data_IF_281466622885
#
_entry.id   IF_281466622885
#
_cell.length_a   1.000
_cell.length_b   1.000
_cell.length_c   1.000
_cell.angle_alpha   90.00
_cell.angle_beta   90.00
_cell.angle_gamma   90.00
#
_symmetry.space_group_name_H-M   'P 1'
#
loop_
_entity.id
_entity.type
_entity.pdbx_description
1 polymer ?
#
# COMPACT_ATOMS: atom_id res chain seq x y z
N UNK A 1 -7.88 2.05 19.03
CA UNK A 1 -9.28 1.05 19.05
C UNK A 1 -9.07 -0.39 19.25
N UNK A 2 -7.95 -0.55 18.15
CA UNK A 2 -7.85 -1.87 18.32
C UNK A 2 -6.65 -2.69 19.20
N UNK A 3 -6.22 -4.06 19.89
CA UNK A 3 -5.14 -4.00 20.37
C UNK A 3 -4.41 -4.72 19.32
N UNK A 4 -3.11 -4.74 20.17
CA UNK A 4 -1.71 -4.97 19.00
C UNK A 4 -1.85 -6.34 18.58
N UNK A 5 -2.37 -7.51 18.46
CA UNK A 5 -2.43 -8.71 18.28
C UNK A 5 -3.29 -8.69 17.32
N UNK A 6 -4.28 -7.98 16.98
CA UNK A 6 -5.60 -7.80 15.86
C UNK A 6 -4.80 -6.57 14.78
N UNK A 7 -4.20 -6.08 15.00
CA UNK A 7 -3.43 -4.87 14.04
C UNK A 7 -2.42 -5.69 12.81
N UNK A 8 -1.54 -6.39 14.01
CA UNK A 8 -0.78 -7.79 13.23
C UNK A 8 -1.61 -8.30 12.50
N UNK A 9 -2.05 -9.71 13.11
CA UNK A 9 -3.32 -10.18 12.06
C UNK A 9 -4.12 -9.43 11.01
N UNK A 10 -4.89 -8.96 10.68
CA UNK A 10 -5.24 -7.13 10.07
C UNK A 10 -4.25 -7.18 8.89
N UNK A 11 -3.00 -6.50 8.95
CA UNK A 11 -1.86 -6.73 8.56
C UNK A 11 -1.43 -7.62 7.69
N UNK A 12 -1.55 -8.37 7.97
CA UNK A 12 -1.16 -9.85 7.46
C UNK A 12 -2.43 -10.44 6.37
N UNK A 13 -3.37 -10.31 6.96
CA UNK A 13 -4.52 -10.54 5.96
C UNK A 13 -4.86 -9.45 4.68
N UNK A 14 -4.50 -8.02 5.21
CA UNK A 14 -4.70 -7.43 4.34
C UNK A 14 -3.20 -7.64 3.32
N UNK A 15 -1.75 -8.24 3.68
CA UNK A 15 -0.60 -9.07 2.92
C UNK A 15 -1.00 -9.71 1.58
N UNK A 16 -2.36 -11.13 2.21
CA UNK A 16 -2.63 -11.70 1.93
C UNK A 16 -3.64 -11.59 0.63
N UNK A 17 -4.86 -11.24 1.39
CA UNK A 17 -5.79 -10.81 0.07
C UNK A 17 -5.11 -10.06 -0.95
N UNK A 18 -4.39 -8.79 -0.57
CA UNK A 18 -4.18 -7.95 -1.60
C UNK A 18 -2.79 -8.91 -2.70
N UNK A 19 -2.00 -10.24 -2.45
CA UNK A 19 -0.99 -10.46 -2.78
C UNK A 19 -2.40 -11.63 -3.95
N UNK A 20 -3.63 -12.00 -3.33
CA UNK A 20 -4.49 -12.84 -4.12
C UNK A 20 -5.58 -12.00 -5.02
N UNK A 21 -5.31 -10.71 -4.67
CA UNK A 21 -5.92 -9.29 -5.68
C UNK A 21 -5.13 -9.44 -7.09
N UNK A 22 -3.52 -9.42 -6.36
CA UNK A 22 -2.54 -9.23 -7.47
C UNK A 22 -2.90 -10.46 -8.44
N UNK A 23 -3.32 -11.57 -8.50
CA UNK A 23 -3.19 -13.13 -8.57
C UNK A 23 -1.44 -13.80 -8.03
N UNK A 24 -1.97 -13.99 -7.05
CA UNK A 24 -1.48 -15.05 -6.19
C UNK A 24 -2.21 -15.95 -5.92
N UNK A 25 -1.54 -17.53 -6.08
CA UNK A 25 -2.06 -18.79 -5.64
C UNK A 25 -2.76 -18.61 -4.06
N UNK A 26 -3.28 -19.69 -3.60
CA UNK A 26 -3.48 -19.82 -2.12
C UNK A 26 -2.12 -19.90 -1.53
N UNK A 27 -1.00 -20.44 -1.66
CA UNK A 27 0.04 -20.45 -1.01
C UNK A 27 1.17 -19.57 -1.09
N UNK A 28 0.97 -18.74 -2.30
CA UNK A 28 1.83 -17.42 -2.13
C UNK A 28 1.15 -16.20 -1.15
N UNK A 29 -0.08 -16.80 -1.45
CA UNK A 29 -1.20 -15.46 -0.18
C UNK A 29 -1.02 -15.97 1.19
N UNK A 30 -0.32 -17.54 1.66
CA UNK A 30 -0.46 -17.93 2.83
C UNK A 30 0.82 -17.55 3.27
N UNK A 31 1.58 -18.07 2.85
CA UNK A 31 3.31 -17.45 2.71
C UNK A 31 3.74 -15.99 2.94
N UNK A 32 2.95 -15.27 2.34
CA UNK A 32 2.69 -13.65 2.67
C UNK A 32 2.60 -13.33 3.86
N UNK A 33 1.27 -14.08 4.29
CA UNK A 33 0.10 -13.64 5.24
C UNK A 33 1.31 -13.78 6.64
N UNK A 34 2.32 -15.20 6.43
CA UNK A 34 3.16 -15.62 7.62
C UNK A 34 4.41 -14.39 7.67
N UNK A 35 5.03 -14.38 6.71
CA UNK A 35 5.97 -12.92 6.79
C UNK A 35 5.64 -11.80 6.35
N UNK A 36 4.07 -11.31 6.89
CA UNK A 36 3.86 -9.88 7.34
C UNK A 36 3.86 -10.55 8.75
N UNK A 37 3.40 -11.00 9.07
CA UNK A 37 3.33 -11.36 10.52
C UNK A 37 5.14 -11.09 11.20
N UNK A 38 5.72 -12.42 10.63
CA UNK A 38 6.99 -11.89 11.26
C UNK A 38 7.80 -10.35 10.82
N UNK A 39 7.57 -9.63 9.79
CA UNK A 39 7.91 -8.53 9.25
C UNK A 39 7.44 -7.56 10.56
N UNK A 40 6.25 -7.34 10.64
CA UNK A 40 5.31 -6.79 11.27
C UNK A 40 6.13 -6.46 13.16
N UNK A 41 6.10 -8.26 13.60
CA UNK A 41 6.81 -8.63 14.71
C UNK A 41 7.93 -8.17 15.23
N UNK A 42 9.06 -8.31 13.98
CA UNK A 42 10.52 -7.79 14.05
C UNK A 42 10.43 -6.24 13.95
N UNK A 43 10.04 -5.88 13.01
CA UNK A 43 9.93 -3.99 13.30
C UNK A 43 8.95 -3.47 14.84
N UNK A 44 8.06 -4.36 15.41
CA UNK A 44 7.49 -3.70 16.61
C UNK A 44 9.15 -4.13 17.60
N UNK A 45 9.39 -5.28 17.74
CA UNK A 45 10.51 -5.41 18.94
C UNK A 45 11.56 -4.71 18.27
N UNK A 46 12.19 -4.10 17.24
CA UNK A 46 13.03 -3.04 16.73
C UNK A 46 12.38 -1.50 17.59
N UNK A 47 11.30 -1.55 17.09
CA UNK A 47 10.58 -0.30 17.69
C UNK A 47 10.38 0.00 19.15
N UNK A 48 10.39 -1.27 20.22
CA UNK A 48 10.31 -1.76 21.59
C UNK A 48 12.00 -0.96 21.75
N UNK A 49 12.79 -1.40 21.39
CA UNK A 49 14.20 -1.17 21.42
C UNK A 49 14.52 0.09 20.99
N UNK A 50 13.73 1.18 20.64
CA UNK A 50 14.19 2.29 20.11
C UNK A 50 15.11 2.21 18.76
N UNK A 51 15.40 1.62 18.25
CA UNK A 51 16.04 1.55 17.38
C UNK A 51 15.27 2.45 15.76
N UNK A 52 15.68 3.06 15.67
CA UNK A 52 15.64 4.66 14.27
C UNK A 52 14.70 3.35 13.29
N UNK A 53 14.05 4.24 12.82
CA UNK A 53 12.52 3.45 11.76
C UNK A 53 13.84 3.03 10.22
N UNK A 54 14.77 3.50 10.01
CA UNK A 54 15.66 3.49 8.72
C UNK A 54 15.62 2.04 8.98
N UNK A 55 16.64 1.40 10.24
CA UNK A 55 16.56 0.18 10.19
C UNK A 55 15.74 -0.67 10.80
N UNK A 56 14.23 -0.79 11.06
CA UNK A 56 13.26 -1.23 11.32
C UNK A 56 12.88 -1.87 10.22
N UNK A 57 12.50 -0.22 9.15
CA UNK A 57 12.37 -0.82 7.31
C UNK A 57 13.14 -2.19 6.94
N UNK A 58 14.37 -1.68 7.23
CA UNK A 58 15.35 -2.57 6.59
C UNK A 58 15.78 -4.11 6.80
N UNK A 59 15.33 -4.22 8.15
CA UNK A 59 15.08 -5.45 8.92
C UNK A 59 13.25 -6.11 7.94
N UNK A 60 12.69 -5.11 7.91
CA UNK A 60 11.21 -5.46 7.15
C UNK A 60 11.78 -5.90 6.00
N UNK A 61 12.67 -5.36 5.27
CA UNK A 61 13.10 -5.49 3.74
C UNK A 61 13.56 -6.81 3.87
N UNK A 62 14.59 -7.10 4.70
CA UNK A 62 15.18 -7.89 4.69
C UNK A 62 14.61 -9.25 4.91
N UNK A 63 13.93 -9.64 5.92
CA UNK A 63 12.71 -10.95 6.32
C UNK A 63 11.90 -10.81 5.77
N UNK A 64 11.39 -10.35 4.83
CA UNK A 64 9.86 -10.89 3.85
C UNK A 64 10.77 -10.96 2.48
N UNK A 65 12.04 -10.80 1.95
CA UNK A 65 12.52 -11.07 1.23
C UNK A 65 13.70 -12.22 1.08
N UNK A 66 13.93 -12.47 2.43
CA UNK A 66 14.69 -13.56 2.59
C UNK A 66 13.60 -14.80 2.84
N UNK A 67 12.48 -14.72 3.42
CA UNK A 67 11.49 -15.99 3.42
C UNK A 67 10.42 -16.21 2.26
N UNK A 68 11.02 -15.18 1.32
CA UNK A 68 10.54 -15.36 -0.34
C UNK A 68 11.61 -16.36 -0.82
N UNK A 69 12.79 -16.05 -0.54
CA UNK A 69 13.74 -16.81 -1.15
C UNK A 69 14.12 -17.84 -0.87
N UNK A 70 14.03 -18.25 0.47
CA UNK A 70 13.98 -19.63 1.19
C UNK A 70 13.24 -20.52 0.55
N UNK A 71 11.82 -20.03 0.95
CA UNK A 71 10.46 -20.91 0.56
C UNK A 71 10.91 -21.12 -1.61
N UNK A 72 11.19 -20.18 -2.03
CA UNK A 72 12.14 -20.58 -3.73
C UNK A 72 12.70 -21.46 -3.54
N UNK A 73 14.01 -21.20 -2.75
CA UNK A 73 14.85 -22.55 -2.91
C UNK A 73 14.51 -23.62 -2.31
N UNK A 74 13.72 -23.71 -1.57
CA UNK A 74 12.71 -24.88 -1.31
C UNK A 74 12.12 -25.84 -2.39
N UNK A 75 12.04 -24.79 -3.12
CA UNK A 75 11.35 -25.50 -4.71
C UNK A 75 10.07 -25.44 -4.48
N UNK A 76 9.13 -24.46 -3.65
CA UNK A 76 7.96 -24.56 -3.44
C UNK A 76 7.33 -23.31 -5.02
N UNK A 77 5.94 -23.94 -5.12
CA UNK A 77 5.46 -23.02 -5.84
C UNK A 77 4.66 -21.89 -6.09
N UNK A 78 5.79 -20.93 -5.75
CA UNK A 78 5.64 -19.78 -5.26
C UNK A 78 6.01 -18.93 -6.23
N UNK A 79 5.26 -18.01 -6.49
CA UNK A 79 6.05 -16.20 -7.27
C UNK A 79 6.80 -15.46 -6.25
N UNK A 80 8.07 -15.51 -5.79
CA UNK A 80 8.95 -14.98 -4.93
C UNK A 80 8.77 -13.15 -4.93
N UNK A 81 8.57 -13.04 -6.29
CA UNK A 81 7.99 -11.01 -6.45
C UNK A 81 6.90 -10.64 -5.81
N UNK A 82 5.57 -11.85 -6.20
CA UNK A 82 4.03 -11.81 -5.42
C UNK A 82 4.56 -11.39 -3.42
N UNK A 83 5.25 -12.46 -3.39
CA UNK A 83 5.06 -12.85 -1.61
C UNK A 83 5.58 -11.74 -1.06
N UNK A 84 6.77 -11.14 -1.51
CA UNK A 84 7.56 -9.92 -0.95
C UNK A 84 6.68 -8.74 -1.06
N UNK A 85 6.39 -8.40 -2.34
CA UNK A 85 5.31 -7.37 -2.45
C UNK A 85 4.23 -7.34 -1.73
N UNK A 86 3.60 -8.53 -1.03
CA UNK A 86 2.29 -8.62 -0.31
C UNK A 86 2.97 -8.73 1.37
N UNK A 87 3.84 -9.08 1.55
CA UNK A 87 4.90 -9.07 2.60
C UNK A 87 5.49 -7.28 3.01
N UNK A 88 5.60 -6.77 2.12
CA UNK A 88 6.07 -5.32 1.93
C UNK A 88 5.23 -4.06 2.01
N UNK A 89 4.03 -4.40 1.53
CA UNK A 89 2.47 -3.45 1.23
C UNK A 89 2.75 -2.31 1.89
N UNK A 90 2.22 -3.27 3.65
CA UNK A 90 2.14 -2.38 4.73
C UNK A 90 2.75 -1.71 5.03
N UNK A 91 4.15 -1.81 4.76
CA UNK A 91 5.13 -1.05 5.34
C UNK A 91 6.14 -0.23 4.22
N UNK A 92 4.82 0.22 3.01
CA UNK A 92 5.57 1.07 2.09
C UNK A 92 5.18 2.11 2.27
N UNK A 93 5.71 3.10 2.05
CA UNK A 93 5.46 4.73 2.44
C UNK A 93 4.85 4.85 1.20
N UNK A 94 3.98 4.41 0.39
CA UNK A 94 3.17 4.84 -0.84
C UNK A 94 2.02 5.97 -0.09
N UNK A 95 1.66 5.31 1.07
CA UNK A 95 0.38 6.30 1.69
C UNK A 95 1.15 7.54 2.19
N UNK A 96 2.72 7.56 2.84
CA UNK A 96 2.86 8.97 2.71
C UNK A 96 3.42 9.71 1.99
N UNK A 97 3.60 9.43 0.95
CA UNK A 97 3.84 10.03 -0.73
C UNK A 97 2.11 10.76 -1.37
N UNK A 98 1.33 9.35 -1.17
CA UNK A 98 -0.06 10.41 -1.53
C UNK A 98 -0.55 11.70 -0.21
N UNK A 99 -0.14 11.29 0.76
CA UNK A 99 -0.66 12.41 1.75
C UNK A 99 0.56 13.57 1.33
N UNK A 100 1.52 13.42 1.30
CA UNK A 100 2.49 14.48 0.92
C UNK A 100 2.23 15.27 -0.19
N UNK A 101 1.52 14.82 -1.23
CA UNK A 101 1.06 15.12 -3.15
C UNK A 101 -0.28 15.95 -2.24
N UNK A 102 -1.32 15.34 -1.60
CA UNK A 102 -2.47 16.24 -1.34
C UNK A 102 -1.89 16.96 -0.36
N UNK A 103 -1.10 16.97 0.78
CA UNK A 103 -0.65 18.21 1.63
C UNK A 103 0.13 19.27 0.60
N UNK A 104 0.74 19.09 -0.45
CA UNK A 104 1.55 20.17 -1.45
C UNK A 104 -0.04 20.80 -2.10
N UNK A 105 -0.98 19.79 -3.04
CA UNK A 105 -2.14 20.39 -3.36
C UNK A 105 -2.74 21.12 -2.58
N UNK A 106 -3.02 21.03 -1.52
CA UNK A 106 -3.71 21.76 -0.54
C UNK A 106 -2.88 23.29 0.21
N UNK A 107 -1.82 23.53 -0.40
CA UNK A 107 -1.22 24.37 0.66
C UNK A 107 -0.11 24.11 1.67
N UNK A 108 -0.08 22.99 1.78
CA UNK A 108 0.83 22.83 3.17
C UNK A 108 2.50 21.75 2.59
N UNK A 109 3.17 23.27 1.97
CA UNK A 109 4.21 22.59 1.19
C UNK A 109 5.63 22.18 2.14
N UNK A 110 5.42 22.92 3.73
CA UNK A 110 6.48 22.12 4.36
C UNK A 110 6.42 20.95 4.89
N UNK A 111 5.11 20.84 5.30
CA UNK A 111 4.50 18.83 5.59
C UNK A 111 4.87 18.79 4.60
N UNK A 112 4.53 18.79 3.31
CA UNK A 112 5.16 17.96 1.94
C UNK A 112 6.03 17.70 1.86
N UNK A 113 7.31 18.27 2.11
CA UNK A 113 8.62 18.10 2.18
C UNK A 113 9.43 17.30 3.44
N UNK A 114 8.59 17.15 4.63
CA UNK A 114 8.96 16.79 5.82
C UNK A 114 8.74 15.02 5.21
N UNK A 115 7.45 14.69 4.72
CA UNK A 115 6.93 13.92 4.46
C UNK A 115 7.63 13.16 2.80
N UNK A 116 7.73 13.65 2.20
CA UNK A 116 8.78 13.28 0.93
C UNK A 116 10.39 12.98 1.62
N UNK A 117 10.53 13.51 2.22
CA UNK A 117 11.92 13.45 2.60
C UNK A 117 11.67 12.04 3.86
N UNK A 118 10.76 11.69 4.89
CA UNK A 118 10.66 10.59 5.38
C UNK A 118 10.37 9.26 4.18
N UNK A 119 9.85 9.64 3.31
CA UNK A 119 9.36 8.60 2.39
C UNK A 119 10.78 8.19 1.67
N UNK A 120 11.74 9.50 1.44
CA UNK A 120 12.98 8.56 0.71
C UNK A 120 13.94 7.68 2.17
N UNK A 121 13.45 8.22 2.86
CA UNK A 121 14.55 7.19 3.87
C UNK A 121 14.06 6.31 3.98
N UNK A 122 12.67 6.36 4.36
CA UNK A 122 11.74 5.02 3.99
C UNK A 122 12.63 3.72 3.22
N UNK A 123 12.70 4.23 1.90
CA UNK A 123 12.71 3.79 0.41
C UNK A 123 14.22 3.56 0.71
N UNK A 124 14.97 4.13 0.98
CA UNK A 124 16.58 3.87 1.70
C UNK A 124 16.72 2.54 2.04
N UNK A 125 15.93 2.54 3.38
CA UNK A 125 15.69 1.43 4.76
C UNK A 125 15.45 -0.15 3.90
N UNK A 126 14.45 0.20 3.32
CA UNK A 126 14.07 -1.24 2.73
C UNK A 126 14.55 -1.75 1.83
N UNK A 127 15.32 -0.70 0.62
CA UNK A 127 16.33 -1.22 -0.25
C UNK A 127 17.09 -1.71 0.35
N UNK A 128 18.14 -1.12 1.53
CA UNK A 128 19.53 -2.04 1.89
C UNK A 128 18.87 -3.10 2.74
N UNK A 129 17.80 -3.52 2.99
CA UNK A 129 17.30 -4.68 3.85
C UNK A 129 16.85 -6.20 2.83
N UNK A 130 16.44 -5.53 1.71
CA UNK A 130 16.50 -6.35 0.28
C UNK A 130 17.57 -6.77 -0.07
N UNK A 131 18.48 -6.06 -0.57
CA UNK A 131 20.08 -6.03 -0.61
C UNK A 131 20.47 -6.78 0.00
N UNK A 132 20.54 -6.67 1.52
CA UNK A 132 21.26 -7.76 2.21
C UNK A 132 20.25 -9.08 2.77
N UNK A 133 19.35 -9.38 2.42
CA UNK A 133 18.16 -10.36 1.68
C UNK A 133 19.09 -11.78 0.92
N UNK A 134 18.96 -10.35 -0.73
CA UNK A 134 19.67 -11.13 -1.63
C UNK A 134 20.77 -11.86 -1.35
N UNK A 135 21.68 -11.31 -1.21
CA UNK A 135 23.28 -11.54 -0.92
C UNK A 135 23.52 -12.79 -0.08
N UNK A 136 22.74 -12.16 1.47
CA UNK A 136 22.40 -13.86 2.33
C UNK A 136 22.22 -14.79 1.56
N UNK A 137 20.94 -14.57 1.12
CA UNK A 137 20.37 -16.15 0.31
C UNK A 137 21.21 -16.66 -1.03
N UNK A 138 22.16 -15.67 -1.86
CA UNK A 138 22.96 -15.93 -2.81
C UNK A 138 24.36 -16.78 -2.10
N UNK A 139 24.69 -16.59 -0.75
CA UNK A 139 26.01 -16.87 -0.44
C UNK A 139 25.16 -18.25 0.28
N UNK A 140 24.01 -18.68 0.41
CA UNK A 140 23.37 -20.06 0.38
C UNK A 140 23.13 -20.61 -0.31
N UNK A 141 23.45 -20.14 -1.49
CA UNK A 141 23.02 -20.95 -2.50
C UNK A 141 21.93 -20.51 -3.51
N UNK A 142 20.83 -19.76 -2.89
CA UNK A 142 19.69 -19.70 -3.30
C UNK A 142 19.80 -19.59 -4.84
N UNK A 143 18.64 -19.50 -5.91
CA UNK A 143 18.97 -18.96 -7.39
C UNK A 143 18.13 -17.64 -7.59
N UNK A 144 18.66 -16.91 -8.17
CA UNK A 144 18.32 -15.79 -8.17
C UNK A 144 16.89 -15.22 -8.78
N UNK A 145 16.07 -14.35 -8.00
CA UNK A 145 14.60 -14.18 -8.70
C UNK A 145 14.39 -13.45 -9.94
N UNK A 146 13.70 -14.28 -10.85
CA UNK A 146 13.24 -13.53 -11.74
C UNK A 146 12.16 -12.48 -11.50
N UNK A 147 12.08 -11.56 -11.43
CA UNK A 147 11.13 -10.47 -11.03
C UNK A 147 10.13 -9.79 -11.86
N UNK A 148 10.16 -10.61 -13.40
CA UNK A 148 9.64 -9.83 -14.62
C UNK A 148 8.38 -10.48 -15.04
N UNK A 149 7.92 -11.68 -13.94
CA UNK A 149 6.74 -12.19 -14.40
C UNK A 149 5.42 -11.27 -14.40
N UNK A 150 4.43 -11.00 -15.91
CA UNK A 150 3.49 -10.19 -15.44
C UNK A 150 2.35 -10.81 -14.56
N UNK A 151 1.58 -9.81 -14.46
CA UNK A 151 0.49 -10.25 -13.45
C UNK A 151 -0.64 -10.82 -14.09
N UNK A 152 -1.02 -11.70 -14.09
CA UNK A 152 -2.41 -12.65 -14.37
C UNK A 152 -3.26 -12.73 -13.52
N UNK A 153 -4.53 -11.84 -13.41
CA UNK A 153 -6.01 -11.96 -12.71
C UNK A 153 -6.51 -13.30 -12.80
N UNK A 154 -5.88 -14.09 -11.91
CA UNK A 154 -6.58 -15.23 -11.18
C UNK A 154 -8.22 -15.33 -11.50
N UNK A 155 -8.43 -14.47 -10.71
CA UNK A 155 -9.67 -14.88 -10.06
C UNK A 155 -10.87 -13.58 -10.89
N UNK A 156 -12.24 -14.08 -11.21
CA UNK A 156 -13.59 -13.23 -11.36
C UNK A 156 -13.51 -12.09 -10.96
N UNK A 157 -13.72 -10.89 -11.76
CA UNK A 157 -14.31 -10.17 -10.88
C UNK A 157 -15.11 -9.49 -9.73
N UNK A 158 -16.17 -10.34 -9.70
CA UNK A 158 -16.60 -10.23 -8.24
C UNK A 158 -16.05 -10.61 -7.16
N UNK A 159 -14.67 -12.07 -7.89
CA UNK A 159 -14.51 -11.88 -6.14
C UNK A 159 -13.19 -10.76 -6.03
N UNK A 160 -12.78 -10.44 -7.10
CA UNK A 160 -11.14 -9.16 -7.14
C UNK A 160 -12.09 -8.49 -5.97
N UNK A 161 -13.55 -7.64 -6.64
CA UNK A 161 -14.10 -6.68 -5.90
C UNK A 161 -14.02 -7.05 -3.75
N UNK A 162 -14.73 -8.33 -3.77
CA UNK A 162 -14.73 -8.92 -2.86
C UNK A 162 -13.31 -8.75 -1.83
N UNK A 163 -12.16 -9.30 -2.60
CA UNK A 163 -11.14 -9.15 -1.87
C UNK A 163 -10.47 -7.47 -1.34
N UNK A 164 -10.87 -6.57 -2.64
CA UNK A 164 -10.43 -5.26 -2.41
C UNK A 164 -11.21 -4.93 -0.96
N UNK A 165 -12.39 -4.96 -0.93
CA UNK A 165 -13.60 -4.66 0.07
C UNK A 165 -12.86 -5.27 1.27
N UNK A 166 -12.26 -6.14 1.69
CA UNK A 166 -11.75 -7.52 2.64
C UNK A 166 -10.42 -6.63 3.23
N UNK A 167 -9.70 -6.32 2.33
CA UNK A 167 -8.25 -5.86 2.27
C UNK A 167 -8.21 -4.44 3.17
N UNK A 168 -9.06 -3.37 2.16
CA UNK A 168 -9.56 -2.21 2.76
C UNK A 168 -10.06 -2.47 4.15
N UNK A 169 -11.22 -3.12 4.41
CA UNK A 169 -11.43 -3.26 5.74
C UNK A 169 -10.40 -3.71 6.63
N UNK A 170 -8.94 -4.90 6.45
CA UNK A 170 -7.89 -5.13 7.18
C UNK A 170 -7.18 -3.83 6.96
N UNK A 171 -6.85 -3.23 6.23
CA UNK A 171 -6.18 -1.99 5.84
C UNK A 171 -6.48 -0.70 7.15
N UNK A 172 -8.14 -0.41 7.13
CA UNK A 172 -8.34 0.37 8.03
C UNK A 172 -8.07 -0.72 9.48
N UNK A 173 -8.68 -1.56 9.87
CA UNK A 173 -7.84 -1.97 11.60
C UNK A 173 -6.52 -1.16 11.54
N UNK A 174 -5.52 -1.71 10.58
CA UNK A 174 -4.15 -1.41 11.03
C UNK A 174 -3.99 0.27 11.13
N UNK A 175 -5.05 1.02 10.37
CA UNK A 175 -4.79 2.50 10.15
C UNK A 175 -5.49 2.82 11.59
N UNK A 176 -5.88 2.37 12.86
CA UNK A 176 -6.96 2.30 13.72
C UNK A 176 -7.96 2.81 13.37
N UNK A 177 -8.44 2.71 12.63
CA UNK A 177 -10.14 3.57 12.31
C UNK A 177 -11.09 2.67 13.11
N UNK A 178 -12.18 3.88 13.56
CA UNK A 178 -13.22 3.27 14.09
C UNK A 178 -13.74 2.38 13.54
N UNK A 179 -14.41 0.74 14.07
CA UNK A 179 -15.07 -0.09 13.82
C UNK A 179 -16.64 0.10 13.39
N UNK A 180 -17.33 1.04 13.81
CA UNK A 180 -18.71 1.69 12.47
C UNK A 180 -17.96 1.99 11.20
N UNK A 181 -16.60 2.53 10.96
CA UNK A 181 -16.07 2.96 9.91
C UNK A 181 -15.43 1.97 8.65
N UNK A 182 -15.37 0.50 8.99
CA UNK A 182 -14.93 -0.84 8.47
C UNK A 182 -15.40 -0.86 7.32
N UNK A 183 -17.16 -0.93 7.33
CA UNK A 183 -17.54 -1.63 6.53
C UNK A 183 -18.16 -0.41 5.32
N UNK A 184 -17.91 1.05 5.68
CA UNK A 184 -18.16 1.83 4.76
C UNK A 184 -16.61 2.17 3.91
N UNK A 185 -15.90 2.12 4.44
CA UNK A 185 -14.20 2.15 3.93
C UNK A 185 -13.92 0.84 3.06
N UNK A 186 -14.67 -0.33 3.33
CA UNK A 186 -14.44 -1.66 2.82
C UNK A 186 -15.32 -1.27 1.16
N UNK A 187 -16.67 -0.77 1.72
CA UNK A 187 -17.91 -0.47 0.22
C UNK A 187 -16.93 0.89 -0.49
N UNK A 188 -16.60 1.67 -0.19
CA UNK A 188 -15.71 2.82 -0.90
C UNK A 188 -14.67 1.99 -1.62
N UNK A 189 -13.38 1.17 -1.14
CA UNK A 189 -12.85 0.46 -2.02
C UNK A 189 -12.93 -0.61 -3.02
N UNK A 190 -14.32 -0.68 -2.94
CA UNK A 190 -14.72 -1.99 -3.80
C UNK A 190 -15.56 -1.00 -4.83
N UNK A 191 -16.29 0.42 -4.33
CA UNK A 191 -16.94 1.31 -5.88
C UNK A 191 -15.55 1.60 -6.09
N UNK A 192 -14.75 2.13 -6.20
CA UNK A 192 -13.44 2.46 -6.44
C UNK A 192 -12.72 2.18 -7.33
N UNK A 193 -12.75 0.48 -7.15
CA UNK A 193 -12.02 -0.75 -8.04
C UNK A 193 -13.21 -0.90 -8.83
N UNK A 194 -14.10 -1.10 -9.14
CA UNK A 194 -15.49 -1.39 -9.68
C UNK A 194 -15.28 -0.20 -11.21
N UNK A 195 -15.31 0.85 -10.47
CA UNK A 195 -14.45 2.20 -11.69
C UNK A 195 -13.31 1.67 -12.28
N UNK A 196 -12.25 1.61 -11.29
CA UNK A 196 -10.83 1.37 -11.42
C UNK A 196 -11.02 0.30 -13.17
N UNK A 197 -11.76 -0.89 -12.59
CA UNK A 197 -11.74 -2.39 -13.66
C UNK A 197 -12.63 -1.86 -14.88
N UNK A 198 -13.75 -1.10 -14.30
CA UNK A 198 -14.45 -1.08 -15.72
C UNK A 198 -13.60 0.30 -16.89
N UNK A 199 -12.79 1.42 -16.23
CA UNK A 199 -11.77 1.70 -17.41
C UNK A 199 -10.85 1.04 -17.93
N UNK A 200 -10.36 -0.02 -17.56
CA UNK A 200 -9.16 -1.24 -18.06
C UNK A 200 -10.42 -1.74 -18.57
N UNK A 201 -11.54 -2.23 -18.74
CA UNK A 201 -12.40 -3.15 -19.96
C UNK A 201 -12.50 -1.98 -21.18
N UNK A 202 -13.01 -0.55 -21.21
CA UNK A 202 -12.26 0.45 -21.91
C UNK A 202 -11.18 0.82 -22.54
N UNK A 203 -10.08 -0.10 -22.06
CA UNK A 203 -8.78 0.37 -22.70
C UNK A 203 -8.14 1.76 -22.80
N UNK A 204 -8.98 2.44 -21.32
CA UNK A 204 -7.96 3.49 -20.73
C UNK A 204 -6.02 3.01 -20.39
N UNK A 205 -5.48 4.20 -20.74
CA UNK A 205 -4.30 3.86 -20.30
C UNK A 205 -3.93 3.57 -19.52
N UNK A 206 -3.29 2.47 -18.38
CA UNK A 206 -2.89 2.42 -17.28
C UNK A 206 -2.36 3.91 -16.15
N UNK A 207 -2.16 4.88 -16.55
CA UNK A 207 -1.61 6.16 -16.26
C UNK A 207 -3.05 6.90 -15.69
N UNK A 208 -4.12 6.65 -16.53
CA UNK A 208 -5.17 7.51 -15.94
C UNK A 208 -6.22 6.61 -15.61
N UNK A 209 -5.87 5.40 -15.17
CA UNK A 209 -7.01 4.28 -14.59
C UNK A 209 -6.97 5.25 -13.15
N UNK A 210 -6.17 5.12 -12.48
CA UNK A 210 -6.01 5.24 -11.27
C UNK A 210 -6.85 6.18 -10.84
N UNK A 211 -6.72 7.49 -11.72
CA UNK A 211 -7.54 8.73 -11.27
C UNK A 211 -9.03 8.75 -11.36
N UNK A 212 -9.40 7.77 -12.27
CA UNK A 212 -10.85 7.69 -12.05
C UNK A 212 -11.11 6.60 -10.40
N UNK A 213 -10.76 5.58 -10.60
CA UNK A 213 -10.89 5.13 -8.79
C UNK A 213 -11.03 5.75 -7.78
N UNK A 214 -9.56 6.61 -8.05
CA UNK A 214 -9.16 7.27 -7.21
C UNK A 214 -10.03 8.30 -6.13
N UNK A 215 -10.66 9.46 -7.90
CA UNK A 215 -12.00 10.33 -7.91
C UNK A 215 -13.24 9.74 -7.38
N UNK A 216 -14.22 8.50 -7.49
CA UNK A 216 -14.91 7.42 -6.34
C UNK A 216 -14.27 7.50 -5.25
N UNK A 217 -12.80 6.82 -4.61
CA UNK A 217 -12.63 7.25 -3.46
C UNK A 217 -12.43 8.29 -2.71
N UNK A 218 -12.15 9.51 -3.31
CA UNK A 218 -12.09 10.67 -2.25
C UNK A 218 -13.46 11.30 -2.36
N UNK A 219 -14.69 11.14 -3.43
CA UNK A 219 -15.85 11.63 -3.46
C UNK A 219 -16.46 10.63 -1.95
N UNK A 220 -16.95 9.79 -2.36
CA UNK A 220 -17.37 8.92 -1.16
C UNK A 220 -16.54 8.86 0.27
N UNK A 221 -15.25 9.25 0.22
CA UNK A 221 -14.78 9.16 1.15
C UNK A 221 -14.43 10.22 2.51
N UNK A 222 -15.22 11.72 1.02
CA UNK A 222 -15.94 12.82 2.16
C UNK A 222 -16.95 12.82 2.31
N UNK A 223 -17.71 11.96 1.83
CA UNK A 223 -19.25 12.29 2.22
C UNK A 223 -19.50 11.40 3.19
N UNK A 224 -18.71 10.16 3.55
CA UNK A 224 -18.85 9.06 4.65
C UNK A 224 -18.05 9.79 5.67
N UNK A 225 -17.21 10.11 5.27
CA UNK A 225 -16.04 10.62 6.66
C UNK A 225 -16.65 12.14 7.39
N UNK A 226 -17.11 12.72 6.65
CA UNK A 226 -18.02 14.01 6.97
C UNK A 226 -19.31 14.01 7.79
N UNK A 227 -20.45 12.67 7.51
CA UNK A 227 -21.27 12.31 7.99
C UNK A 227 -20.73 11.55 9.05
N UNK A 228 -19.96 10.55 9.52
CA UNK A 228 -19.64 10.39 10.62
C UNK A 228 -18.39 10.96 11.42
N UNK A 229 -18.46 12.17 11.44
CA UNK A 229 -17.46 13.31 12.24
C UNK A 229 -16.38 13.11 12.07
N UNK A 230 -15.62 12.40 11.54
CA UNK A 230 -14.48 11.85 10.79
C UNK A 230 -13.21 12.90 9.77
N UNK A 231 -12.24 12.77 9.67
CA UNK A 231 -11.05 13.22 8.64
C UNK A 231 -11.61 12.71 7.16
N UNK A 232 -11.62 12.57 6.39
CA UNK A 232 -11.49 12.48 5.42
C UNK A 232 -10.62 11.12 5.14
N UNK A 233 -9.15 11.78 5.48
CA UNK A 233 -8.12 10.60 5.71
C UNK A 233 -8.56 9.02 5.76
N UNK A 234 -9.15 9.32 7.05
CA UNK A 234 -9.51 7.94 7.95
C UNK A 234 -10.09 6.98 7.39
N UNK A 235 -10.96 7.03 6.15
CA UNK A 235 -11.23 6.51 5.13
C UNK A 235 -10.40 6.58 3.99
N UNK A 236 -10.08 7.16 3.61
CA UNK A 236 -9.58 7.52 2.07
C UNK A 236 -8.05 6.92 1.87
N UNK A 237 -7.25 6.85 2.80
CA UNK A 237 -6.41 6.22 2.98
C UNK A 237 -5.81 4.45 2.83
N UNK A 238 -6.91 3.90 3.93
CA UNK A 238 -7.30 2.67 3.55
C UNK A 238 -8.06 1.74 2.71
N UNK A 239 -9.02 2.72 1.96
CA UNK A 239 -9.45 2.70 0.63
C UNK A 239 -9.26 2.52 -0.56
N UNK A 240 -7.95 3.34 -0.50
CA UNK A 240 -7.30 3.65 -1.87
C UNK A 240 -5.38 2.64 -2.22
N UNK A 241 -5.90 1.88 -0.89
CA UNK A 241 -4.68 0.51 -1.23
C UNK A 241 -4.68 0.06 -2.02
N UNK A 242 -5.64 -1.02 -2.58
CA UNK A 242 -5.35 -1.53 -3.64
C UNK A 242 -5.06 -1.14 -4.95
N UNK A 243 -4.99 0.35 -5.22
CA UNK A 243 -4.33 0.99 -6.29
C UNK A 243 -2.25 0.61 -5.97
N UNK A 244 -2.25 1.21 -4.40
CA UNK A 244 -0.76 1.51 -4.63
C UNK A 244 0.13 0.36 -5.40
N UNK A 245 0.91 1.45 -6.01
CA UNK A 245 1.99 0.30 -6.93
C UNK A 245 3.53 -0.39 -6.35
N UNK A 246 2.78 -1.22 -5.78
CA UNK A 246 3.84 -1.71 -4.01
C UNK A 246 4.64 -2.74 -4.93
N UNK A 247 3.94 -3.43 -5.91
CA UNK A 247 5.37 -4.19 -6.85
C UNK A 247 5.86 -3.74 -7.18
N UNK A 248 5.52 -2.98 -8.10
CA UNK A 248 6.23 -2.15 -9.18
C UNK A 248 7.05 -1.08 -8.61
N UNK A 249 7.09 -0.81 -7.10
CA UNK A 249 8.34 -0.27 -6.01
C UNK A 249 9.03 -1.23 -5.75
N UNK A 250 8.99 -2.53 -5.44
CA UNK A 250 9.50 -3.57 -4.91
C UNK A 250 10.21 -4.03 -5.92
N UNK A 251 9.65 -4.03 -7.36
CA UNK A 251 10.84 -4.57 -8.61
C UNK A 251 11.69 -3.71 -9.21
N UNK A 252 11.75 -2.19 -8.38
CA UNK A 252 12.55 -1.47 -9.03
C UNK A 252 13.35 -1.00 -8.12
N UNK A 253 12.77 -1.65 -6.66
CA UNK A 253 14.28 -1.67 -5.84
C UNK A 253 15.22 -2.56 -5.65
N UNK A 254 14.45 -3.61 -6.29
CA UNK A 254 15.48 -5.19 -6.29
C UNK A 254 16.67 -5.32 -7.44
N UNK A 255 15.70 -4.53 -8.90
CA UNK A 255 16.66 -4.18 -9.95
C UNK A 255 17.77 -3.24 -9.77
N UNK A 256 17.14 -2.08 -8.87
CA UNK A 256 18.60 -1.48 -8.20
C UNK A 256 19.42 -2.15 -7.59
N UNK A 257 19.30 -2.77 -6.37
CA UNK A 257 20.28 -3.11 -5.41
C UNK A 257 20.88 -4.86 -6.39
N UNK A 258 20.41 -5.26 -6.93
CA UNK A 258 21.18 -6.66 -7.75
C UNK A 258 21.04 -6.58 -9.27
N UNK A 259 20.53 -5.54 -9.82
CA UNK A 259 20.30 -5.75 -11.50
C UNK A 259 22.05 -5.51 -12.16
N UNK A 260 22.10 -5.75 -13.17
CA UNK A 260 22.71 -5.48 -13.72
C UNK A 260 22.93 -3.84 -14.45
N UNK A 261 23.98 -3.18 -15.08
CA UNK A 261 23.74 -1.40 -15.53
C UNK A 261 22.54 -1.24 -16.20
N UNK A 262 22.12 -2.31 -16.90
CA UNK A 262 20.90 -2.13 -17.97
C UNK A 262 19.40 -2.15 -16.92
N UNK A 263 19.81 -2.88 -15.99
CA UNK A 263 18.52 -3.29 -14.98
C UNK A 263 18.16 -2.26 -13.90
N UNK A 264 19.60 -1.70 -13.73
CA UNK A 264 19.38 -0.56 -12.94
C UNK A 264 18.49 0.61 -13.28
N UNK A 265 18.66 0.65 -15.04
CA UNK A 265 18.02 1.70 -15.54
C UNK A 265 16.63 1.15 -15.63
N UNK A 266 16.19 0.29 -15.61
CA UNK A 266 14.79 -0.48 -15.79
C UNK A 266 13.81 -0.10 -14.41
N UNK A 267 14.98 -0.26 -13.35
CA UNK A 267 14.49 -0.33 -11.83
C UNK A 267 13.72 1.04 -11.47
N UNK A 268 14.79 2.19 -12.12
CA UNK A 268 14.61 3.77 -11.89
C UNK A 268 13.35 4.00 -12.76
N UNK A 269 13.05 3.69 -13.79
CA UNK A 269 11.97 3.69 -14.87
C UNK A 269 10.63 2.79 -14.14
N UNK A 270 10.59 1.72 -13.33
CA UNK A 270 10.00 1.26 -12.22
C UNK A 270 9.36 2.11 -11.57
N UNK A 271 10.41 2.96 -10.54
CA UNK A 271 10.42 3.70 -9.56
C UNK A 271 9.12 5.06 -9.89
N UNK A 272 9.72 5.52 -11.21
CA UNK A 272 8.78 6.68 -11.66
C UNK A 272 8.00 6.62 -12.23
N UNK A 273 7.17 5.02 -13.01
CA UNK A 273 6.01 4.92 -12.92
C UNK A 273 5.16 4.78 -12.02
N UNK A 274 6.11 4.45 -10.86
CA UNK A 274 4.96 3.91 -9.57
C UNK A 274 4.71 5.25 -8.99
N UNK A 275 6.07 6.45 -9.05
CA UNK A 275 5.59 7.88 -8.43
C UNK A 275 4.22 8.89 -9.35
N UNK A 276 4.28 8.39 -10.66
CA UNK A 276 3.44 8.81 -11.47
C UNK A 276 2.07 7.86 -11.19
N UNK A 277 1.76 7.34 -10.87
CA UNK A 277 0.65 6.04 -10.27
C UNK A 277 0.40 6.89 -9.26
N UNK A 278 0.74 7.01 -8.29
CA UNK A 278 1.22 7.58 -7.04
C UNK A 278 0.47 9.17 -7.00
N UNK A 279 1.09 10.09 -7.80
CA UNK A 279 0.29 11.07 -8.10
C UNK A 279 -0.71 11.64 -8.64
N UNK A 280 -1.23 10.86 -9.47
CA UNK A 280 -2.58 10.51 -10.78
C UNK A 280 -3.49 10.13 -9.30
N UNK A 281 -3.00 8.75 -8.16
CA UNK A 281 -4.22 8.83 -7.16
C UNK A 281 -4.41 9.71 -6.11
N UNK A 282 -3.25 10.53 -5.72
CA UNK A 282 -3.68 11.79 -4.90
C UNK A 282 -4.36 13.08 -5.75
N UNK A 283 -4.09 13.06 -7.00
CA UNK A 283 -4.79 13.91 -7.62
C UNK A 283 -6.37 13.27 -8.01
N UNK A 284 -6.78 13.00 -8.27
CA UNK A 284 -8.23 11.62 -8.13
C UNK A 284 -9.06 12.21 -6.75
N UNK A 285 -8.18 11.54 -5.71
CA UNK A 285 -8.64 11.79 -4.76
C UNK A 285 -9.40 13.17 -3.97
N UNK A 286 -8.46 14.37 -4.05
CA UNK A 286 -8.45 15.30 -4.02
C UNK A 286 -9.85 16.16 -5.04
N UNK A 287 -9.60 15.52 -6.64
CA UNK A 287 -9.99 15.56 -7.42
C UNK A 287 -11.65 15.01 -6.96
N UNK A 288 -11.79 14.35 -6.58
CA UNK A 288 -13.23 13.52 -6.18
C UNK A 288 -13.45 14.40 -4.78
N UNK A 289 -12.82 14.96 -3.61
CA UNK A 289 -13.08 15.61 -2.56
C UNK A 289 -13.63 17.14 -3.20
N UNK A 290 -12.99 18.03 -4.42
CA UNK A 290 -13.37 19.17 -4.45
C UNK A 290 -14.76 18.90 -5.09
N UNK A 291 -14.90 17.74 -6.27
CA UNK A 291 -16.27 17.53 -6.86
C UNK A 291 -17.42 17.45 -5.68
N UNK A 292 -17.40 17.04 -4.56
CA UNK A 292 -18.42 16.69 -3.62
C UNK A 292 -18.58 17.90 -2.89
N UNK A 293 -17.48 18.89 -2.56
CA UNK A 293 -17.74 19.92 -1.50
C UNK A 293 -19.08 20.57 -1.54
N UNK A 294 -19.73 20.88 -2.81
CA UNK A 294 -21.14 21.64 -2.84
C UNK A 294 -22.39 20.98 -2.12
N UNK A 295 -22.25 19.38 -2.72
CA UNK A 295 -23.64 18.55 -1.66
C UNK A 295 -22.36 18.14 -0.71
N UNK A 296 -21.64 18.49 0.36
CA UNK A 296 -21.15 18.11 1.60
C UNK A 296 -21.19 19.84 2.46
N UNK A 297 -21.66 20.87 1.91
CA UNK A 297 -21.44 21.93 2.36
C UNK A 297 -22.25 21.90 4.05
N UNK A 298 -23.55 21.57 3.95
CA UNK A 298 -24.52 21.47 4.81
C UNK A 298 -23.94 20.08 6.08
N UNK A 299 -22.81 19.32 5.47
CA UNK A 299 -22.34 18.49 6.57
C UNK A 299 -20.59 19.27 7.39
N UNK A 300 -21.04 20.17 8.14
CA UNK A 300 -20.09 20.15 8.71
C UNK A 300 -19.26 19.49 9.68
N UNK A 301 -17.87 18.86 9.56
CA UNK A 301 -17.30 18.69 10.39
C UNK A 301 -17.38 19.40 12.26
N UNK A 302 -17.57 18.18 13.06
CA UNK A 302 -17.51 18.59 14.15
C UNK A 302 -16.53 20.02 14.62
N UNK A 303 -15.66 19.93 13.72
CA UNK A 303 -14.53 21.08 14.18
C UNK A 303 -14.42 22.54 14.64
N UNK A 304 -15.76 23.16 13.71
CA UNK A 304 -16.36 24.78 14.27
C UNK A 304 -17.22 24.76 15.23
N UNK A 305 -17.80 23.30 15.65
CA UNK A 305 -18.98 23.73 16.51
C UNK A 305 -18.40 23.71 18.39
N UNK A 306 -17.03 23.52 18.81
CA UNK A 306 -16.70 23.84 19.98
C UNK A 306 -16.45 25.16 20.26
N UNK A 307 -16.99 26.08 21.12
CA UNK A 307 -16.71 27.14 21.30
C UNK A 307 -15.34 26.88 22.22
N UNK A 308 -14.39 27.53 21.97
CA UNK A 308 -13.61 27.89 23.03
C UNK A 308 -14.05 28.25 24.54
N UNK A 309 -14.40 27.32 25.10
CA UNK A 309 -14.34 27.45 26.73
C UNK A 309 -13.07 28.49 27.16
N UNK A 310 -13.44 30.16 27.28
CA UNK A 310 -12.42 30.96 27.63
C UNK A 310 -12.04 30.16 29.38
#
# INVERSE_FOLDING_TARGET
PYPRWLVTIAGAAFASLFAAFLGAPIWDALLGFGSTILVLLTMRQLAVWRVPEYFGLAAGGFVATFIAMAAFALEMPIAPSIVVAGGLMIILPSARIVSAIQDAINGFPITSAGRLVSAMIAFAGMTSGIMAAVVTADMLGAPPIEVAQGLTRLYHPTVLIALVFLAAMAAAIVEQTSVRMLLPTGAISALGFSVYYAGELLGLGERIIPILGATVVGALGRVVALRMGAPQLVVAVPAMMFMLPGLMIFRGMYQIAMGSSTELIGGIAELFNALIIILAIAAGIVLGDVCMRPLTSSLQSNERARPRTR
#
